data_IF_480579141234
#
_entry.id   IF_480579141234
#
_cell.length_a   1.000
_cell.length_b   1.000
_cell.length_c   1.000
_cell.angle_alpha   90.00
_cell.angle_beta   90.00
_cell.angle_gamma   90.00
#
_symmetry.space_group_name_H-M   'P 1'
#
loop_
_entity.id
_entity.type
_entity.pdbx_description
1 polymer ?
#
# COMPACT_ATOMS: atom_id res chain seq x y z
N UNK A 1 -5.76 9.93 -2.54
CA UNK A 1 -4.75 9.10 -3.75
C UNK A 1 -5.16 8.23 -4.66
N UNK A 2 -4.13 7.89 -5.79
CA UNK A 2 -4.44 6.80 -6.85
C UNK A 2 -4.06 5.80 -6.78
N UNK A 3 -4.05 4.73 -7.12
CA UNK A 3 -3.57 3.14 -7.24
C UNK A 3 -3.47 2.60 -8.42
N UNK A 4 -2.49 2.35 -9.11
CA UNK A 4 -2.70 1.58 -10.21
C UNK A 4 -1.49 0.23 -9.90
N UNK A 5 -2.18 -0.96 -10.03
CA UNK A 5 -1.55 -2.20 -9.80
C UNK A 5 -0.85 -2.54 -11.18
N UNK A 6 -0.03 -3.76 -11.95
CA UNK A 6 0.53 -4.13 -12.98
C UNK A 6 1.03 -5.55 -13.03
N UNK A 7 0.44 -6.15 -12.13
CA UNK A 7 0.77 -7.17 -11.62
C UNK A 7 2.23 -7.74 -10.30
N UNK A 8 2.30 -9.04 -9.86
CA UNK A 8 3.01 -8.98 -8.64
C UNK A 8 2.48 -8.11 -7.52
N UNK A 9 3.99 -7.54 -7.16
CA UNK A 9 4.09 -6.34 -6.13
C UNK A 9 4.39 -4.78 -7.10
N UNK A 10 3.72 -5.01 -8.54
CA UNK A 10 4.15 -3.42 -9.13
C UNK A 10 3.28 -2.74 -9.36
N UNK A 11 3.57 -1.93 -7.99
CA UNK A 11 2.31 -0.87 -8.57
C UNK A 11 2.86 0.60 -8.44
N UNK A 12 1.92 1.68 -9.49
CA UNK A 12 2.38 3.03 -9.33
C UNK A 12 1.58 3.63 -8.47
N UNK A 13 1.86 4.32 -7.61
CA UNK A 13 1.06 5.10 -6.68
C UNK A 13 0.79 6.62 -7.03
N UNK A 14 -0.40 7.29 -6.55
CA UNK A 14 -0.07 8.74 -6.61
C UNK A 14 -0.57 9.06 -5.44
N UNK A 15 0.14 9.87 -4.22
CA UNK A 15 -0.57 10.22 -3.05
C UNK A 15 0.51 11.23 -2.19
N UNK A 16 -0.40 12.87 -1.92
CA UNK A 16 0.11 13.60 -1.56
C UNK A 16 1.35 14.58 -2.80
N UNK A 17 0.32 14.68 -3.86
CA UNK A 17 1.15 14.97 -5.30
C UNK A 17 2.72 14.45 -5.69
N UNK A 18 3.08 13.62 -5.05
CA UNK A 18 4.42 12.95 -5.52
C UNK A 18 3.54 11.02 -6.31
N UNK A 19 4.64 10.95 -7.18
CA UNK A 19 4.17 9.38 -7.38
C UNK A 19 5.21 8.49 -6.86
N UNK A 20 4.80 8.05 -6.55
CA UNK A 20 6.12 6.39 -6.17
C UNK A 20 5.60 5.40 -7.57
N UNK A 21 6.67 4.43 -7.50
CA UNK A 21 6.79 3.26 -8.79
C UNK A 21 7.81 2.21 -7.38
N UNK A 22 6.40 1.25 -7.34
CA UNK A 22 7.07 -0.20 -6.32
C UNK A 22 7.54 -1.21 -7.37
N UNK A 23 8.55 -1.90 -6.81
CA UNK A 23 9.32 -2.96 -7.96
C UNK A 23 8.79 -2.82 -9.56
N UNK A 24 9.32 -1.57 -9.91
CA UNK A 24 9.06 -2.05 -11.51
C UNK A 24 10.00 -3.01 -12.25
N UNK A 25 11.24 -3.32 -11.84
CA UNK A 25 11.56 -4.28 -11.68
C UNK A 25 11.07 -6.02 -12.26
N UNK A 26 9.92 -5.85 -11.29
CA UNK A 26 9.46 -7.20 -11.64
C UNK A 26 7.94 -7.06 -12.17
N UNK A 27 7.78 -5.55 -13.37
CA UNK A 27 6.72 -5.21 -14.26
C UNK A 27 6.33 -6.43 -14.80
N UNK A 28 5.35 -6.91 -15.26
CA UNK A 28 5.18 -7.96 -16.60
C UNK A 28 5.67 -8.01 -17.97
N UNK A 29 6.05 -8.42 -18.65
CA UNK A 29 6.51 -8.44 -20.19
C UNK A 29 5.94 -7.64 -20.71
N UNK A 30 4.12 -7.27 -20.58
CA UNK A 30 3.57 -6.46 -21.33
C UNK A 30 3.80 -5.28 -20.95
N UNK A 31 4.61 -4.77 -20.03
CA UNK A 31 4.32 -3.63 -19.05
C UNK A 31 5.53 -2.90 -19.52
N UNK A 32 5.92 -1.79 -20.25
CA UNK A 32 7.01 -0.85 -20.84
C UNK A 32 7.31 -0.03 -19.17
N UNK A 33 8.68 -0.57 -18.43
CA UNK A 33 9.30 -0.72 -17.48
C UNK A 33 9.77 1.13 -17.74
N UNK A 34 10.21 1.97 -18.90
CA UNK A 34 10.43 3.18 -18.96
C UNK A 34 9.67 4.12 -18.99
N UNK A 35 8.27 3.35 -19.20
CA UNK A 35 7.01 4.11 -19.44
C UNK A 35 6.18 4.51 -17.71
N UNK A 36 6.36 2.89 -16.90
CA UNK A 36 6.13 2.73 -15.68
C UNK A 36 7.04 4.11 -14.93
N UNK A 37 8.26 3.72 -14.91
CA UNK A 37 8.93 4.88 -14.07
C UNK A 37 8.61 6.12 -14.69
N UNK A 38 8.56 6.40 -15.96
CA UNK A 38 8.19 7.68 -15.95
C UNK A 38 7.69 8.65 -15.42
N UNK A 39 8.20 10.49 -14.98
CA UNK A 39 7.58 10.66 -14.15
C UNK A 39 7.28 10.10 -12.75
N UNK A 40 7.92 9.88 -12.12
CA UNK A 40 8.17 8.82 -10.77
C UNK A 40 9.10 9.47 -9.98
N UNK A 41 8.42 10.15 -9.00
CA UNK A 41 9.46 10.88 -8.27
C UNK A 41 10.59 9.96 -7.18
N UNK A 42 9.66 8.76 -7.20
CA UNK A 42 10.55 7.79 -6.43
C UNK A 42 10.30 6.42 -6.44
N UNK A 43 11.12 5.74 -6.99
CA UNK A 43 11.37 4.42 -7.11
C UNK A 43 11.73 3.92 -6.16
N UNK A 44 10.64 2.69 -5.35
CA UNK A 44 11.32 2.10 -4.49
C UNK A 44 10.94 0.47 -4.10
N UNK A 45 11.32 -0.44 -3.63
CA UNK A 45 11.43 -2.28 -3.68
C UNK A 45 11.31 -2.34 -2.47
N UNK A 46 9.68 -3.26 -2.66
CA UNK A 46 9.09 -4.19 -1.45
C UNK A 46 9.47 -5.47 -1.26
N UNK A 47 9.73 -5.96 -3.13
CA UNK A 47 10.36 -7.27 -3.06
C UNK A 47 12.11 -7.37 -2.74
N UNK A 48 12.32 -7.30 -1.97
CA UNK A 48 14.18 -7.21 -1.78
C UNK A 48 14.36 -6.13 -0.72
N UNK A 49 15.67 -5.90 -0.84
CA UNK A 49 16.47 -5.05 0.00
C UNK A 49 16.22 -3.52 -0.60
N UNK A 50 15.86 -2.69 -0.18
CA UNK A 50 16.01 -0.97 -0.57
C UNK A 50 16.44 -0.33 0.88
N UNK A 51 18.04 -0.06 0.38
CA UNK A 51 18.65 0.41 1.07
C UNK A 51 18.36 1.92 1.86
N UNK A 52 17.33 2.60 0.44
CA UNK A 52 16.86 3.92 0.30
C UNK A 52 15.60 4.13 1.67
N UNK A 53 15.85 3.01 1.83
CA UNK A 53 13.82 3.12 3.31
C UNK A 53 14.70 2.54 4.52
N UNK A 54 13.95 3.57 4.98
CA UNK A 54 14.43 3.37 6.70
C UNK A 54 13.57 2.66 7.58
N UNK A 55 14.07 1.35 8.47
CA UNK A 55 13.53 0.63 9.14
C UNK A 55 13.07 0.95 10.01
N UNK A 56 11.38 1.34 10.54
CA UNK A 56 10.49 1.75 11.94
C UNK A 56 10.48 1.23 12.58
N UNK A 57 10.41 1.52 13.88
CA UNK A 57 9.71 0.83 14.68
C UNK A 57 8.41 0.97 14.70
N UNK A 58 7.54 0.33 14.47
CA UNK A 58 5.97 0.61 14.33
C UNK A 58 5.29 0.80 15.81
N UNK A 59 5.85 0.60 17.07
CA UNK A 59 5.41 0.95 18.47
C UNK A 59 5.46 2.17 18.59
N UNK A 60 6.51 2.99 18.12
CA UNK A 60 7.11 4.43 17.93
C UNK A 60 6.22 5.21 17.15
N UNK A 61 5.30 4.57 16.32
CA UNK A 61 5.02 5.48 14.74
C UNK A 61 3.70 6.33 15.13
N UNK A 62 3.47 7.31 14.67
CA UNK A 62 2.35 7.88 14.65
C UNK A 62 1.72 9.06 13.40
N UNK A 63 0.51 8.91 13.49
CA UNK A 63 0.11 9.50 11.84
C UNK A 63 0.28 11.25 12.23
N UNK A 64 0.77 11.55 11.27
CA UNK A 64 1.67 13.04 11.03
C UNK A 64 0.33 13.97 10.77
N UNK A 65 0.05 14.76 11.47
CA UNK A 65 -0.92 15.77 11.82
C UNK A 65 -0.51 17.05 10.56
N UNK A 66 -1.37 17.34 9.52
CA UNK A 66 -1.58 18.34 9.17
C UNK A 66 -1.65 19.88 9.43
N UNK A 67 -0.65 20.44 9.17
CA UNK A 67 -0.22 22.00 9.60
C UNK A 67 -1.19 22.89 9.37
N UNK A 68 -1.36 23.37 9.95
CA UNK A 68 -2.66 24.81 9.61
C UNK A 68 -2.01 25.73 8.49
N UNK A 69 -3.51 25.79 7.96
CA UNK A 69 -3.20 26.36 6.94
C UNK A 69 -2.64 28.02 6.91
N UNK A 70 -2.32 28.33 7.96
CA UNK A 70 -1.99 29.92 8.53
C UNK A 70 -0.45 30.15 8.05
N UNK A 71 0.44 29.00 7.58
CA UNK A 71 1.88 28.79 7.52
C UNK A 71 1.99 28.51 6.15
N UNK A 72 1.40 29.00 5.20
CA UNK A 72 1.07 28.67 3.84
C UNK A 72 2.80 28.82 3.18
N UNK A 73 3.34 29.77 3.78
CA UNK A 73 4.57 29.76 2.74
C UNK A 73 5.98 29.12 2.91
N UNK A 74 5.62 27.50 3.56
CA UNK A 74 6.21 26.58 3.66
C UNK A 74 6.03 25.46 2.67
N UNK A 75 7.52 24.49 2.36
CA UNK A 75 7.63 23.31 1.36
C UNK A 75 6.42 22.44 2.10
N UNK A 76 5.66 21.91 1.17
CA UNK A 76 4.91 20.96 0.95
C UNK A 76 5.54 19.74 2.19
N UNK A 77 4.75 19.22 2.79
CA UNK A 77 5.92 18.19 4.14
C UNK A 77 5.77 16.75 3.10
N UNK A 78 7.10 16.06 3.79
CA UNK A 78 7.73 15.38 2.74
C UNK A 78 6.42 14.20 2.81
N UNK A 79 6.83 13.35 1.83
CA UNK A 79 6.34 12.13 2.17
C UNK A 79 7.09 11.10 2.18
N UNK A 80 6.98 10.16 3.80
CA UNK A 80 7.32 9.29 3.58
C UNK A 80 7.66 7.79 3.28
N UNK A 81 8.74 7.02 3.25
CA UNK A 81 7.96 5.69 2.70
C UNK A 81 9.44 4.64 4.20
N UNK A 82 8.51 3.47 4.69
CA UNK A 82 9.57 2.88 5.70
C UNK A 82 9.70 1.34 5.17
N UNK A 83 10.31 1.15 5.72
CA UNK A 83 10.61 -0.64 5.86
C UNK A 83 9.32 -0.66 7.02
N UNK A 84 8.67 -1.70 7.19
CA UNK A 84 7.88 -2.51 8.30
C UNK A 84 8.19 -3.77 8.63
N UNK A 85 8.70 -4.94 7.78
CA UNK A 85 8.75 -5.80 7.40
C UNK A 85 9.54 -6.17 6.24
N UNK A 86 9.72 -7.82 6.10
CA UNK A 86 9.96 -7.96 5.26
C UNK A 86 8.78 -8.37 3.68
N UNK A 87 8.43 -7.51 2.64
CA UNK A 87 7.64 -7.66 1.95
C UNK A 87 6.33 -6.46 2.85
N UNK A 88 6.89 -6.06 3.65
CA UNK A 88 5.84 -4.96 4.25
C UNK A 88 6.45 -3.38 4.43
N UNK A 89 5.42 -2.36 3.68
CA UNK A 89 5.93 -1.13 3.22
C UNK A 89 4.71 -0.12 3.78
N UNK A 90 4.85 1.18 4.85
CA UNK A 90 4.05 2.04 5.32
C UNK A 90 4.66 2.94 4.16
N UNK A 91 3.94 4.16 3.74
CA UNK A 91 3.81 5.27 3.10
C UNK A 91 3.21 5.85 3.55
N UNK A 92 3.56 7.43 4.53
CA UNK A 92 2.82 8.40 5.25
C UNK A 92 3.20 9.45 4.57
N UNK A 93 1.67 10.26 4.00
CA UNK A 93 1.70 11.17 3.39
C UNK A 93 0.70 12.29 3.90
N UNK A 94 0.87 13.72 4.72
CA UNK A 94 0.38 14.27 5.34
C UNK A 94 -1.35 15.01 4.49
N UNK A 95 -2.06 14.72 5.56
CA UNK A 95 -3.37 14.54 5.05
C UNK A 95 -3.98 13.52 3.69
N UNK A 96 -3.30 12.70 3.95
CA UNK A 96 -3.38 11.21 3.31
C UNK A 96 -3.50 10.42 4.60
N UNK A 97 -4.73 9.20 4.11
CA UNK A 97 -4.89 8.13 5.28
C UNK A 97 -3.21 7.65 4.78
N UNK A 98 -2.54 6.71 5.88
CA UNK A 98 -1.56 5.66 5.71
C UNK A 98 -1.80 4.96 4.55
N UNK A 99 -0.69 4.38 3.42
CA UNK A 99 -1.05 3.65 2.50
C UNK A 99 -0.08 2.54 3.51
N UNK A 100 -0.41 1.08 3.57
CA UNK A 100 0.33 -0.32 3.83
C UNK A 100 0.54 -1.02 2.70
N UNK A 101 1.25 -1.32 2.34
CA UNK A 101 1.12 -2.21 1.07
C UNK A 101 2.45 -3.51 1.45
N UNK A 102 1.69 -4.79 1.68
CA UNK A 102 1.75 -5.90 2.32
C UNK A 102 2.42 -7.18 0.84
N UNK A 103 2.93 -7.98 0.78
CA UNK A 103 2.99 -9.20 -0.18
C UNK A 103 2.96 -10.54 0.53
N UNK A 104 3.47 -10.74 1.64
CA UNK A 104 4.09 -11.88 2.46
C UNK A 104 3.37 -11.87 3.87
N UNK A 105 4.25 -11.61 4.95
CA UNK A 105 4.27 -11.68 6.30
C UNK A 105 3.93 -10.16 6.74
N UNK A 106 2.70 -9.94 7.55
CA UNK A 106 2.54 -8.98 8.15
C UNK A 106 3.58 -8.51 9.24
N UNK A 107 4.11 -7.56 9.41
CA UNK A 107 4.58 -7.66 10.96
C UNK A 107 3.06 -7.11 12.06
N UNK A 108 3.84 -7.18 13.77
CA UNK A 108 2.25 -6.88 14.75
C UNK A 108 1.60 -6.05 13.83
N UNK A 109 0.54 -6.08 13.20
CA UNK A 109 -0.35 -4.86 13.50
C UNK A 109 -1.08 -4.07 14.76
N UNK A 110 -1.07 -2.64 13.97
CA UNK A 110 -1.10 -2.32 15.28
C UNK A 110 -2.07 -0.65 14.71
N UNK A 111 -1.39 0.77 15.61
CA UNK A 111 -1.99 2.20 14.93
C UNK A 111 -1.42 2.45 13.60
N UNK A 112 -0.74 1.76 13.26
CA UNK A 112 -0.42 2.16 11.54
C UNK A 112 -1.24 1.64 10.58
N UNK A 113 -1.94 0.88 10.82
CA UNK A 113 -2.81 0.16 10.35
C UNK A 113 -4.87 0.31 10.30
N UNK A 114 -4.83 1.20 11.07
CA UNK A 114 -5.93 1.84 11.95
C UNK A 114 -6.37 3.45 10.48
N UNK A 115 -7.14 3.11 10.16
CA UNK A 115 -7.63 4.04 8.97
C UNK A 115 -6.85 3.79 7.70
N UNK A 116 -6.10 2.79 7.48
CA UNK A 116 -4.97 2.69 6.58
C UNK A 116 -5.99 2.26 4.96
N UNK A 117 -4.90 2.50 4.22
CA UNK A 117 -5.37 1.70 2.86
C UNK A 117 -4.52 0.88 3.14
N UNK A 118 -4.44 -0.66 2.72
CA UNK A 118 -3.78 -1.29 2.78
C UNK A 118 -3.95 -2.54 1.45
N UNK A 119 -2.87 -2.33 0.88
CA UNK A 119 -3.08 -3.03 -0.12
C UNK A 119 -2.20 -4.75 -0.10
N UNK A 120 -2.81 -5.62 -0.34
CA UNK A 120 -2.48 -6.85 -0.27
C UNK A 120 -2.15 -7.31 -1.76
N UNK A 121 -1.00 -8.36 -1.76
CA UNK A 121 -0.30 -8.57 -3.00
C UNK A 121 -0.46 -10.40 -2.72
N UNK A 122 -0.84 -11.24 -3.68
CA UNK A 122 -0.38 -12.51 -3.77
C UNK A 122 -1.46 -13.42 -4.14
N UNK A 123 -1.10 -14.35 -3.33
CA UNK A 123 -2.33 -15.46 -3.52
C UNK A 123 -3.49 -15.34 -3.08
N UNK A 124 -4.86 -15.54 -3.19
CA UNK A 124 -5.89 -15.36 -2.45
C UNK A 124 -5.87 -16.17 -1.32
N UNK A 125 -5.40 -17.27 -0.47
CA UNK A 125 -5.16 -17.89 0.83
C UNK A 125 -4.16 -17.20 1.68
N UNK A 126 -3.11 -16.44 1.33
CA UNK A 126 -1.87 -15.46 1.86
C UNK A 126 -2.64 -14.08 2.20
N UNK A 127 -3.37 -13.68 0.91
CA UNK A 127 -3.84 -12.41 1.15
C UNK A 127 -5.42 -12.60 2.03
N UNK A 128 -6.25 -13.65 2.11
CA UNK A 128 -6.77 -13.55 2.92
C UNK A 128 -6.64 -13.98 4.43
N UNK A 129 -5.51 -14.91 5.02
CA UNK A 129 -4.90 -14.53 6.22
C UNK A 129 -4.61 -13.57 6.86
N UNK A 130 -3.93 -12.41 5.40
CA UNK A 130 -3.01 -11.39 6.09
C UNK A 130 -4.65 -10.80 6.58
N UNK A 131 -5.33 -10.30 5.64
CA UNK A 131 -6.34 -9.25 6.14
C UNK A 131 -7.69 -9.98 7.46
N UNK A 132 -7.86 -11.12 7.52
CA UNK A 132 -8.58 -11.80 8.41
C UNK A 132 -7.74 -11.10 10.05
N UNK A 133 -6.43 -11.19 9.97
CA UNK A 133 -5.34 -10.70 11.36
C UNK A 133 -5.72 -9.10 11.32
N UNK A 134 -5.21 -8.35 10.12
CA UNK A 134 -5.95 -7.36 9.95
C UNK A 134 -7.18 -6.78 10.40
N UNK A 135 -7.85 -7.54 10.41
CA UNK A 135 -9.75 -6.97 11.19
C UNK A 135 -9.46 -7.36 12.18
N UNK A 136 -8.91 -8.18 12.98
CA UNK A 136 -8.58 -8.88 14.22
C UNK A 136 -8.06 -7.55 15.34
N UNK A 137 -7.14 -7.14 14.27
CA UNK A 137 -6.42 -6.14 15.46
C UNK A 137 -6.33 -4.65 14.50
N UNK A 138 -7.07 -4.26 14.16
CA UNK A 138 -7.24 -2.95 13.42
C UNK A 138 -8.30 -2.54 12.86
N UNK A 139 -8.49 -1.03 12.53
CA UNK A 139 -9.76 -1.06 11.72
C UNK A 139 -9.10 -0.60 10.39
N UNK A 140 -9.11 -0.98 9.09
CA UNK A 140 -8.35 -0.40 7.98
C UNK A 140 -9.67 0.43 7.39
N UNK A 141 -9.61 1.52 6.71
CA UNK A 141 -10.46 2.17 5.45
C UNK A 141 -10.65 1.47 4.54
N UNK A 142 -9.48 0.93 4.03
CA UNK A 142 -10.21 0.20 2.65
C UNK A 142 -9.11 -0.79 2.71
N UNK A 143 -9.09 -2.14 2.04
CA UNK A 143 -8.35 -3.00 1.87
C UNK A 143 -8.47 -3.74 0.27
N UNK A 144 -7.25 -3.21 -0.55
CA UNK A 144 -7.13 -3.46 -1.81
C UNK A 144 -6.54 -4.95 -2.38
N UNK A 145 -7.14 -5.71 -2.98
CA UNK A 145 -6.55 -6.63 -3.40
C UNK A 145 -6.14 -7.25 -4.64
N UNK A 146 -4.50 -7.35 -4.97
CA UNK A 146 -3.88 -7.46 -5.88
C UNK A 146 -3.44 -8.67 -5.95
N UNK A 147 -4.20 -9.88 -6.65
CA UNK A 147 -3.83 -10.87 -7.05
C UNK A 147 -4.50 -11.42 -9.09
N UNK A 148 -4.04 -12.51 -9.35
CA UNK A 148 -4.91 -12.91 -10.32
C UNK A 148 -6.30 -13.34 -9.98
N UNK A 149 -7.18 -13.42 -10.65
CA UNK A 149 -8.66 -13.68 -10.76
C UNK A 149 -8.74 -15.03 -9.58
N UNK A 150 -8.06 -15.71 -10.02
CA UNK A 150 -8.85 -17.04 -8.78
C UNK A 150 -8.26 -16.51 -7.62
N UNK A 151 -7.46 -16.07 -7.01
CA UNK A 151 -6.71 -15.59 -6.22
C UNK A 151 -7.65 -14.60 -5.48
N UNK A 152 -8.32 -13.84 -6.26
CA UNK A 152 -9.39 -12.38 -5.82
C UNK A 152 -10.34 -13.27 -5.82
N UNK A 153 -11.23 -14.11 -6.26
CA UNK A 153 -12.36 -14.58 -6.29
C UNK A 153 -12.45 -15.70 -5.02
N UNK A 154 -11.90 -16.36 -4.80
CA UNK A 154 -11.32 -16.99 -3.48
C UNK A 154 -11.12 -15.88 -2.00
N UNK A 155 -10.49 -14.59 -2.52
CA UNK A 155 -10.12 -14.21 -1.10
C UNK A 155 -11.45 -12.83 -0.95
N UNK A 156 -12.15 -12.55 -1.64
CA UNK A 156 -13.56 -12.22 -1.48
C UNK A 156 -14.60 -13.40 -1.04
N UNK A 157 -14.84 -14.37 -1.40
CA UNK A 157 -15.43 -15.50 -0.96
C UNK A 157 -14.95 -15.81 0.71
N UNK A 158 -13.88 -15.80 0.91
CA UNK A 158 -13.79 -15.55 2.18
C UNK A 158 -13.67 -14.46 3.06
N UNK A 159 -13.65 -13.48 2.88
CA UNK A 159 -13.11 -12.07 3.46
C UNK A 159 -14.77 -11.30 3.65
N UNK A 160 -15.66 -11.75 2.43
CA UNK A 160 -17.46 -11.00 2.43
C UNK A 160 -17.78 -10.44 3.48
N UNK A 161 -18.04 -11.74 4.97
CA UNK A 161 -18.78 -11.88 5.61
C UNK A 161 -17.89 -11.50 6.64
N UNK A 162 -16.58 -10.90 6.79
CA UNK A 162 -15.82 -10.24 8.31
C UNK A 162 -15.34 -9.12 7.62
N UNK A 163 -15.14 -8.36 6.81
CA UNK A 163 -15.24 -7.06 6.47
C UNK A 163 -14.39 -6.01 7.76
N UNK A 164 -15.68 -6.24 9.32
CA UNK A 164 -15.17 -5.01 10.02
C UNK A 164 -15.40 -3.54 10.26
N UNK A 165 -16.28 -3.57 8.60
CA UNK A 165 -16.61 -1.95 8.74
C UNK A 165 -15.54 -1.58 7.79
N UNK A 166 -14.55 -2.50 7.14
CA UNK A 166 -13.43 -2.02 6.19
C UNK A 166 -13.78 -2.06 4.42
N UNK A 167 -13.85 -1.02 3.70
CA UNK A 167 -13.98 -1.51 1.87
C UNK A 167 -13.56 -2.39 1.75
N UNK A 168 -13.59 -3.42 0.87
CA UNK A 168 -13.15 -4.23 0.18
C UNK A 168 -13.04 -3.95 -1.21
N UNK A 169 -12.14 -4.26 -2.26
CA UNK A 169 -11.82 -3.94 -3.76
C UNK A 169 -10.63 -4.67 -4.26
N UNK A 170 -11.04 -5.33 -5.59
CA UNK A 170 -10.17 -6.18 -5.99
C UNK A 170 -9.28 -4.95 -6.53
N UNK A 171 -7.95 -4.36 -7.18
CA UNK A 171 -7.18 -4.12 -8.21
C UNK A 171 -6.80 -4.86 -9.88
N UNK A 172 -7.66 -3.84 -10.76
CA UNK A 172 -7.32 -4.21 -12.12
C UNK A 172 -6.36 -4.19 -12.62
N UNK A 173 -5.73 -5.01 -13.19
CA UNK A 173 -4.43 -5.11 -13.77
C UNK A 173 -4.21 -3.66 -14.75
N UNK A 174 -3.69 -2.58 -14.62
CA UNK A 174 -3.35 -1.56 -15.35
C UNK A 174 -5.12 -0.19 -15.14
N UNK A 175 -5.93 -0.76 -14.50
CA UNK A 175 -6.60 0.34 -14.31
C UNK A 175 -6.38 1.14 -12.82
N UNK A 176 -6.14 2.52 -13.07
CA UNK A 176 -6.41 3.04 -11.85
C UNK A 176 -7.82 3.53 -10.87
N UNK A 177 -7.40 3.28 -9.64
CA UNK A 177 -8.51 3.14 -8.52
C UNK A 177 -8.21 4.47 -7.59
N UNK A 178 -9.00 5.34 -7.30
CA UNK A 178 -8.87 6.46 -6.83
C UNK A 178 -9.75 6.59 -5.12
N UNK A 179 -8.66 6.38 -4.00
CA UNK A 179 -9.48 6.17 -2.69
C UNK A 179 -9.63 7.57 -2.19
#
# INVERSE_FOLDING_TARGET
>A
MKLTWFGGTTIRIYIGGQIFVVDPQLAPDDIDRAELVSGADRVLRLAGADETLVELDLAEWRPRRAQRAIDEEQAPPPIHAYRIGAGAMLVDAVGEPPLVLLSDQAPSFGRWADGAVVVLFGVGEAMSALAEGLFVAARPRLVALAGDEVAIDFAVATLRENLNGAGLVSLEKGLALEV
#
